data_IF_331378898619
#
_entry.id   IF_331378898619
#
_cell.length_a   1.000
_cell.length_b   1.000
_cell.length_c   1.000
_cell.angle_alpha   90.00
_cell.angle_beta   90.00
_cell.angle_gamma   90.00
#
_symmetry.space_group_name_H-M   'P 1'
#
loop_
_entity.id
_entity.type
_entity.pdbx_description
1 polymer ?
#
# COMPACT_ATOMS: atom_id res chain seq x y z
N UNK A 1 -58.29 -4.32 -48.26
CA UNK A 1 -58.79 -4.43 -46.42
C UNK A 1 -58.66 -6.07 -45.90
N UNK A 2 -57.94 -6.06 -44.84
CA UNK A 2 -57.25 -6.95 -43.64
C UNK A 2 -55.93 -7.24 -43.99
N UNK A 3 -55.19 -6.19 -43.19
CA UNK A 3 -53.91 -6.35 -42.90
C UNK A 3 -54.43 -7.49 -41.55
N UNK A 4 -54.15 -8.25 -40.99
CA UNK A 4 -53.45 -9.29 -39.85
C UNK A 4 -53.00 -10.78 -40.19
N UNK A 5 -51.32 -10.57 -39.80
CA UNK A 5 -50.92 -11.96 -39.88
C UNK A 5 -49.65 -11.28 -38.37
N UNK A 6 -49.77 -11.98 -37.41
CA UNK A 6 -49.29 -12.52 -36.44
C UNK A 6 -47.82 -11.84 -36.16
N UNK A 7 -47.59 -12.00 -35.01
CA UNK A 7 -46.45 -13.17 -33.85
C UNK A 7 -45.01 -11.41 -34.23
N UNK A 8 -44.90 -11.02 -32.81
CA UNK A 8 -43.52 -12.09 -31.73
C UNK A 8 -43.81 -11.14 -30.54
N UNK A 9 -44.30 -11.31 -29.29
CA UNK A 9 -43.66 -11.34 -28.01
C UNK A 9 -42.10 -11.14 -27.99
N UNK A 10 -41.81 -10.58 -27.23
CA UNK A 10 -40.22 -10.17 -26.89
C UNK A 10 -40.24 -9.42 -26.27
N UNK A 11 -40.57 -9.32 -24.88
CA UNK A 11 -40.05 -8.69 -23.80
C UNK A 11 -38.24 -8.07 -23.71
N UNK A 12 -38.03 -6.64 -24.62
CA UNK A 12 -36.95 -6.53 -24.49
C UNK A 12 -36.54 -5.66 -23.44
N UNK A 13 -36.44 -6.39 -22.16
CA UNK A 13 -35.53 -5.25 -20.96
C UNK A 13 -34.42 -5.16 -21.21
N UNK A 14 -34.53 -3.63 -21.60
CA UNK A 14 -33.17 -2.72 -21.63
C UNK A 14 -32.38 -3.26 -20.32
N UNK A 15 -31.29 -4.08 -20.11
CA UNK A 15 -30.76 -4.59 -19.48
C UNK A 15 -29.85 -2.78 -19.68
N UNK A 16 -29.78 -1.96 -18.12
CA UNK A 16 -29.01 -1.04 -18.02
C UNK A 16 -27.51 -1.38 -17.98
N UNK A 17 -26.70 -1.09 -19.01
CA UNK A 17 -25.28 -1.23 -18.89
C UNK A 17 -24.80 -0.64 -17.48
N UNK A 18 -25.35 -1.43 -15.92
CA UNK A 18 -24.81 -0.78 -14.59
C UNK A 18 -22.87 -0.57 -15.37
N UNK A 19 -22.73 0.45 -15.15
CA UNK A 19 -20.96 0.70 -14.90
C UNK A 19 -20.26 -0.20 -14.19
N UNK A 20 -19.37 -1.31 -14.64
CA UNK A 20 -18.70 -2.29 -13.92
C UNK A 20 -18.20 -1.44 -13.00
N UNK A 21 -18.58 -1.84 -11.84
CA UNK A 21 -17.97 -0.39 -10.49
C UNK A 21 -16.37 -0.82 -10.64
N UNK A 22 -15.76 0.02 -10.76
CA UNK A 22 -14.32 0.22 -11.18
C UNK A 22 -13.81 -0.65 -9.50
N UNK A 23 -13.20 -1.85 -9.62
CA UNK A 23 -12.63 -2.43 -8.21
C UNK A 23 -12.77 -1.36 -6.81
N UNK A 24 -13.26 -1.49 -5.94
CA UNK A 24 -13.11 -0.23 -5.59
C UNK A 24 -11.70 -0.71 -4.50
N UNK A 25 -10.54 -0.28 -5.23
CA UNK A 25 -9.01 -0.56 -4.40
C UNK A 25 -9.41 0.34 -3.20
N UNK A 26 -9.45 -0.25 -1.92
CA UNK A 26 -9.36 0.58 -0.65
C UNK A 26 -7.91 1.03 -0.57
N UNK A 27 -8.50 3.11 -0.36
CA UNK A 27 -6.99 3.40 -0.40
C UNK A 27 -5.98 2.64 0.46
N UNK A 28 -4.78 3.18 0.65
CA UNK A 28 -4.25 2.76 1.46
C UNK A 28 -4.19 2.74 2.72
N UNK A 29 -4.12 4.11 3.08
CA UNK A 29 -4.63 5.08 4.30
C UNK A 29 -6.24 4.06 5.63
N UNK A 30 -6.71 4.02 4.82
CA UNK A 30 -8.10 3.20 5.24
C UNK A 30 -7.68 1.87 5.53
N UNK A 31 -6.92 1.21 4.25
CA UNK A 31 -6.32 -0.50 4.85
C UNK A 31 -5.79 -0.06 6.26
N UNK A 32 -4.62 0.32 6.22
CA UNK A 32 -3.87 0.67 7.51
C UNK A 32 -4.47 1.04 8.89
N UNK A 33 -5.23 2.06 8.69
CA UNK A 33 -5.96 2.51 9.60
C UNK A 33 -7.43 1.34 10.25
N UNK A 34 -7.74 0.15 9.38
CA UNK A 34 -8.30 -0.76 9.70
C UNK A 34 -7.37 -2.09 10.97
N UNK A 35 -6.50 -1.79 10.08
CA UNK A 35 -5.55 -2.82 11.04
C UNK A 35 -4.91 -2.39 12.05
N UNK A 36 -4.68 -1.27 12.27
CA UNK A 36 -4.45 -0.73 13.83
C UNK A 36 -5.21 -0.80 14.40
N UNK A 37 -6.47 -0.19 14.27
CA UNK A 37 -7.52 -0.21 14.99
C UNK A 37 -8.28 -1.65 15.61
N UNK A 38 -8.13 -2.36 14.81
CA UNK A 38 -8.08 -3.85 15.37
C UNK A 38 -6.75 -4.48 16.24
N UNK A 39 -6.02 -4.11 16.09
CA UNK A 39 -4.68 -4.51 16.75
C UNK A 39 -5.15 -4.11 18.08
N UNK A 40 -5.35 -2.85 18.56
CA UNK A 40 -5.68 -2.08 19.33
C UNK A 40 -6.89 -2.63 20.56
N UNK A 41 -7.89 -3.08 19.72
CA UNK A 41 -9.07 -4.03 20.32
C UNK A 41 -8.51 -5.36 21.06
N UNK A 42 -7.69 -5.83 20.06
CA UNK A 42 -7.75 -7.34 20.56
C UNK A 42 -6.24 -7.60 21.55
N UNK A 43 -5.67 -6.44 21.76
CA UNK A 43 -4.43 -6.58 22.96
C UNK A 43 -4.73 -6.22 23.86
N UNK A 44 -4.78 -7.25 24.94
CA UNK A 44 -5.23 -6.53 26.48
C UNK A 44 -4.07 -6.38 27.46
N UNK A 45 -2.67 -6.44 27.02
CA UNK A 45 -1.58 -6.38 27.73
C UNK A 45 -0.48 -5.30 27.30
N UNK A 46 -1.02 -3.51 27.21
CA UNK A 46 -0.44 -3.08 26.55
C UNK A 46 0.17 -1.82 27.83
N UNK A 47 1.21 -2.30 27.55
CA UNK A 47 2.12 -1.05 28.58
C UNK A 47 2.02 0.48 28.40
N UNK A 48 2.52 0.85 29.67
CA UNK A 48 2.66 2.20 29.82
C UNK A 48 2.82 3.27 28.41
N UNK A 49 4.00 3.15 27.94
CA UNK A 49 4.31 3.61 26.72
C UNK A 49 3.19 3.58 25.60
N UNK A 50 2.99 2.40 25.53
CA UNK A 50 1.67 2.01 24.46
C UNK A 50 0.46 2.60 24.60
N UNK A 51 0.19 2.98 25.89
CA UNK A 51 -0.95 4.12 26.34
C UNK A 51 -1.06 5.09 25.89
N UNK A 52 0.69 5.74 26.28
CA UNK A 52 0.57 7.16 25.72
C UNK A 52 1.48 7.57 24.62
N UNK A 53 0.96 6.09 23.31
CA UNK A 53 1.30 6.63 22.02
C UNK A 53 -0.13 6.36 21.41
N UNK A 54 0.02 7.50 21.03
CA UNK A 54 -1.28 8.02 19.92
C UNK A 54 -1.57 7.01 18.74
N UNK A 55 -2.24 6.89 18.50
CA UNK A 55 -3.05 6.07 17.16
C UNK A 55 -1.98 7.08 15.94
N UNK A 56 -2.41 8.27 15.85
CA UNK A 56 -2.22 9.02 14.43
C UNK A 56 -0.80 8.78 14.27
N UNK A 57 -0.36 8.85 15.65
CA UNK A 57 1.46 8.94 15.51
C UNK A 57 1.74 7.48 15.13
N UNK A 58 0.97 6.70 15.36
CA UNK A 58 1.74 5.02 15.04
C UNK A 58 1.70 4.69 13.35
N UNK A 59 0.41 5.35 13.60
CA UNK A 59 -0.52 5.34 11.75
C UNK A 59 0.43 6.80 10.59
N UNK A 60 1.16 7.25 11.46
CA UNK A 60 1.93 8.28 10.15
C UNK A 60 3.52 7.29 9.95
N UNK A 61 3.92 6.64 10.54
CA UNK A 61 5.27 6.04 10.92
C UNK A 61 5.18 4.51 10.43
N UNK A 62 4.00 4.03 10.55
CA UNK A 62 3.85 2.98 9.22
C UNK A 62 3.49 3.23 7.64
N UNK A 63 2.39 5.00 7.56
CA UNK A 63 2.69 4.84 5.99
C UNK A 63 3.71 5.48 5.50
N UNK A 64 4.69 6.32 6.28
CA UNK A 64 5.88 6.47 6.16
C UNK A 64 7.13 5.59 5.57
N UNK A 65 7.09 4.44 6.56
CA UNK A 65 7.62 3.19 6.13
C UNK A 65 7.25 2.68 5.03
N UNK A 66 5.46 2.65 4.53
CA UNK A 66 4.65 1.55 3.46
C UNK A 66 5.35 2.30 2.41
N UNK A 67 5.44 3.57 2.55
CA UNK A 67 5.98 4.38 1.36
C UNK A 67 7.17 4.43 0.67
N UNK A 68 8.15 4.14 2.22
CA UNK A 68 9.84 3.82 1.72
C UNK A 68 9.63 2.33 1.21
N UNK A 69 9.30 1.50 1.38
CA UNK A 69 8.82 -0.24 0.86
C UNK A 69 8.54 0.48 -0.84
N UNK A 70 7.43 0.50 -0.93
CA UNK A 70 6.92 0.66 -2.20
C UNK A 70 7.40 1.30 -3.33
N UNK A 71 8.68 2.74 -2.89
CA UNK A 71 9.82 3.29 -3.96
C UNK A 71 11.20 2.23 -3.72
N UNK A 72 11.41 1.90 -2.70
CA UNK A 72 12.88 0.99 -2.53
C UNK A 72 12.34 -0.34 -3.51
N UNK A 73 10.83 -1.34 -3.28
CA UNK A 73 10.99 -2.29 -4.20
C UNK A 73 10.68 -2.10 -5.39
N UNK A 74 10.87 -2.09 -6.62
CA UNK A 74 10.11 -2.20 -7.73
C UNK A 74 9.36 -3.45 -7.84
N UNK A 75 7.53 -3.74 -8.06
CA UNK A 75 6.84 -4.25 -8.53
C UNK A 75 6.31 -5.26 -7.09
N UNK A 76 6.45 -4.61 -5.74
CA UNK A 76 5.45 -4.79 -4.56
C UNK A 76 4.65 -3.72 -4.92
N UNK A 77 2.88 -4.75 -5.06
CA UNK A 77 1.82 -3.85 -4.70
C UNK A 77 1.52 -3.42 -3.42
N UNK A 78 0.81 -1.59 -3.45
CA UNK A 78 0.68 -1.11 -2.28
C UNK A 78 -0.04 -2.35 -1.59
N UNK A 79 -1.23 -2.66 -1.70
CA UNK A 79 -1.50 -3.68 -0.67
C UNK A 79 -0.46 -4.37 0.13
N UNK A 80 0.25 -5.35 -0.55
CA UNK A 80 1.63 -6.08 -0.16
C UNK A 80 2.43 -4.96 0.92
N UNK A 81 2.93 -4.08 0.20
CA UNK A 81 3.45 -3.48 1.18
C UNK A 81 2.81 -2.55 2.65
N UNK A 82 1.15 -2.42 2.70
CA UNK A 82 0.65 -2.12 3.70
C UNK A 82 0.20 -3.20 4.42
N UNK A 83 0.42 -4.53 4.14
CA UNK A 83 0.42 -5.67 4.83
C UNK A 83 1.47 -5.70 5.82
N UNK A 84 2.43 -6.00 5.00
CA UNK A 84 4.17 -6.33 5.60
C UNK A 84 4.44 -4.56 6.80
N UNK A 85 4.12 -3.59 6.19
CA UNK A 85 4.49 -2.38 7.33
C UNK A 85 3.39 -2.71 8.59
N UNK A 86 2.50 -3.01 8.46
CA UNK A 86 1.17 -2.89 9.09
C UNK A 86 1.37 -4.18 10.57
N UNK A 87 1.91 -5.53 9.83
CA UNK A 87 2.55 -6.36 10.55
C UNK A 87 3.38 -6.28 11.12
N UNK A 88 4.41 -5.57 10.28
CA UNK A 88 5.98 -5.12 11.36
C UNK A 88 5.79 -4.17 12.51
N UNK A 89 5.05 -3.42 11.85
CA UNK A 89 4.37 -2.26 12.95
C UNK A 89 3.55 -2.73 14.29
N UNK A 90 2.94 -3.65 14.11
CA UNK A 90 2.62 -4.63 14.89
C UNK A 90 3.16 -5.25 15.95
N UNK A 91 4.24 -6.01 15.42
CA UNK A 91 5.21 -6.88 15.83
C UNK A 91 5.78 -6.09 16.95
N UNK A 92 6.72 -4.80 16.05
CA UNK A 92 7.73 -3.87 16.51
C UNK A 92 6.79 -3.10 17.94
N UNK A 93 5.75 -2.96 17.94
CA UNK A 93 5.06 -2.17 18.69
C UNK A 93 4.85 -3.13 19.96
N UNK A 94 4.25 -4.58 20.02
CA UNK A 94 4.44 -5.27 21.26
C UNK A 94 5.11 -6.09 21.53
N UNK A 95 6.51 -5.96 20.93
CA UNK A 95 7.56 -6.74 21.48
C UNK A 95 8.97 -5.76 22.16
N UNK A 96 8.32 -4.24 21.57
CA UNK A 96 9.30 -3.36 22.63
C UNK A 96 9.25 -3.12 23.89
N UNK A 97 10.40 -2.99 24.52
CA UNK A 97 9.93 -2.70 25.89
C UNK A 97 9.48 -0.93 26.43
N UNK A 98 10.43 0.09 24.84
CA UNK A 98 9.99 1.43 25.64
C UNK A 98 9.81 2.22 24.16
N UNK A 99 9.46 3.22 24.00
CA UNK A 99 8.50 3.57 22.58
C UNK A 99 9.99 4.37 21.94
N UNK A 100 11.08 4.96 22.71
CA UNK A 100 12.29 4.84 22.02
C UNK A 100 12.71 3.79 21.60
N UNK A 101 12.33 2.12 21.79
CA UNK A 101 13.07 0.97 21.29
C UNK A 101 12.03 1.20 19.63
N UNK A 102 10.44 1.44 19.97
CA UNK A 102 10.03 1.05 19.23
C UNK A 102 9.91 2.29 18.20
N UNK A 103 10.85 3.36 18.48
CA UNK A 103 10.49 4.34 17.65
C UNK A 103 11.91 4.28 16.51
N UNK A 104 12.92 3.94 17.53
CA UNK A 104 14.93 2.86 16.86
C UNK A 104 13.95 2.02 15.59
N UNK A 105 13.49 1.20 15.81
CA UNK A 105 12.91 -0.09 14.90
C UNK A 105 12.49 0.55 13.62
N UNK A 106 11.48 1.35 13.75
CA UNK A 106 10.73 1.94 12.95
C UNK A 106 11.80 2.61 12.15
N UNK A 107 12.49 3.35 12.57
CA UNK A 107 13.04 4.36 11.85
C UNK A 107 14.30 3.75 11.37
N UNK A 108 14.72 2.82 12.13
CA UNK A 108 15.62 2.09 11.27
C UNK A 108 15.37 1.10 9.86
N UNK A 109 14.17 0.37 10.38
CA UNK A 109 13.29 -0.40 9.21
C UNK A 109 12.94 0.51 7.75
N UNK A 110 12.59 2.28 8.46
CA UNK A 110 12.14 2.70 6.89
C UNK A 110 13.91 3.34 6.45
N UNK A 111 14.62 3.48 7.21
CA UNK A 111 16.39 4.04 6.54
C UNK A 111 16.63 2.65 5.78
N UNK A 112 16.74 1.68 6.24
CA UNK A 112 16.75 0.49 5.44
C UNK A 112 16.30 0.00 3.93
N UNK A 113 14.95 0.45 4.06
CA UNK A 113 14.39 0.54 2.60
C UNK A 113 14.82 1.59 1.84
N UNK A 114 15.19 3.08 2.38
CA UNK A 114 15.51 4.16 1.98
C UNK A 114 16.74 4.20 1.30
N UNK A 115 17.82 3.38 2.14
CA UNK A 115 19.26 2.93 1.62
C UNK A 115 18.74 2.08 0.47
N UNK A 116 17.98 0.95 -0.14
CA UNK A 116 18.17 -0.35 -0.66
C UNK A 116 17.37 0.75 -1.86
N UNK A 117 16.28 1.77 -1.44
CA UNK A 117 15.71 2.54 -2.94
C UNK A 117 17.09 3.31 -3.37
N UNK A 118 17.49 4.02 -3.06
CA UNK A 118 18.96 4.64 -3.53
C UNK A 118 19.96 3.54 -4.20
N UNK A 119 20.36 2.83 -3.91
CA UNK A 119 21.49 1.35 -4.57
C UNK A 119 20.53 1.08 -5.40
N UNK A 120 19.10 0.96 -4.85
CA UNK A 120 18.22 0.51 -6.64
C UNK A 120 18.41 0.97 -7.55
N UNK A 121 18.34 2.92 -7.18
CA UNK A 121 18.28 3.90 -8.20
C UNK A 121 19.93 3.71 -9.06
N UNK A 122 20.63 3.57 -8.44
CA UNK A 122 22.04 3.90 -8.36
C UNK A 122 22.40 2.53 -9.06
N UNK A 123 21.45 1.60 -9.26
CA UNK A 123 21.35 0.19 -10.01
C UNK A 123 21.13 0.55 -11.58
N UNK A 124 19.39 1.34 -11.42
CA UNK A 124 19.32 1.27 -12.90
C UNK A 124 19.66 2.27 -13.59
N UNK A 125 20.40 3.27 -13.19
CA UNK A 125 21.20 4.60 -13.95
C UNK A 125 22.71 3.83 -14.28
N UNK A 126 23.33 2.97 -13.60
CA UNK A 126 24.63 2.13 -13.82
C UNK A 126 24.69 1.22 -14.82
N UNK A 127 23.44 0.85 -14.67
CA UNK A 127 22.85 -0.61 -16.00
C UNK A 127 21.84 0.59 -17.27
N UNK A 128 21.46 1.24 -17.38
CA UNK A 128 21.29 2.61 -18.36
C UNK A 128 22.21 3.24 -19.09
N UNK A 129 23.68 2.85 -18.44
CA UNK A 129 24.69 3.12 -19.10
C UNK A 129 25.04 2.10 -20.40
N UNK A 130 24.13 2.72 -21.92
CA UNK A 130 24.17 2.34 -22.87
C UNK A 130 25.15 3.25 -23.35
N UNK A 131 25.85 2.86 -23.89
CA UNK A 131 26.96 4.24 -24.73
C UNK A 131 26.34 4.33 -25.92
N UNK A 132 24.93 5.07 -26.29
CA UNK A 132 24.75 5.60 -27.38
C UNK A 132 25.89 6.32 -28.05
N UNK A 133 26.39 5.36 -29.16
CA UNK A 133 27.14 5.66 -30.27
C UNK A 133 28.11 7.32 -30.53
N UNK A 134 28.69 7.67 -30.78
CA UNK A 134 29.43 8.43 -31.55
C UNK A 134 28.94 8.11 -32.65
N UNK A 135 27.49 9.00 -33.40
CA UNK A 135 28.23 9.33 -34.30
C UNK A 135 27.00 10.21 -35.33
N UNK A 136 27.03 11.70 -35.07
CA UNK A 136 26.37 12.52 -36.10
C UNK A 136 27.38 13.15 -36.96
N UNK A 137 27.82 12.70 -38.47
CA UNK A 137 28.73 13.30 -38.99
C UNK A 137 28.58 14.37 -39.22
N UNK A 138 29.41 15.34 -39.76
CA UNK A 138 29.57 16.75 -40.33
C UNK A 138 28.78 17.24 -41.61
#
# INVERSE_FOLDING_TARGET
MVANTEKKAGSGQMASQQPQRSSATVPLHLRVYQKLLDDSQTTPNSMAWQLGTNFTERMGQTMNLISSMTMAMHGIDHAGAAEFGCSFEREVFHNAPSKEVYDHAMANKTLEFYKKRQETELYIQSTGGAPSAANSTS
#
